data_IF_697631168315
#
_entry.id   IF_697631168315
#
_cell.length_a   1.000
_cell.length_b   1.000
_cell.length_c   1.000
_cell.angle_alpha   90.00
_cell.angle_beta   90.00
_cell.angle_gamma   90.00
#
_symmetry.space_group_name_H-M   'P 1'
#
loop_
_entity.id
_entity.type
_entity.pdbx_description
1 polymer ?
#
# COMPACT_ATOMS: atom_id res chain seq x y z
N UNK A 1 -7.22 5.94 -12.33
CA UNK A 1 -7.25 6.73 -11.15
C UNK A 1 -8.38 5.49 -10.48
N UNK A 2 -8.14 5.25 -9.15
CA UNK A 2 -9.16 4.24 -8.39
C UNK A 2 -10.00 5.23 -7.29
N UNK A 3 -11.40 4.49 -7.82
CA UNK A 3 -12.69 4.92 -6.98
C UNK A 3 -12.55 5.63 -5.85
N UNK A 4 -11.98 4.60 -4.71
CA UNK A 4 -11.86 4.88 -3.35
C UNK A 4 -10.17 4.85 -3.38
N UNK A 5 -9.43 6.14 -3.19
CA UNK A 5 -8.25 6.31 -3.16
C UNK A 5 -7.96 6.22 -1.52
N UNK A 6 -6.31 5.54 -1.29
CA UNK A 6 -6.00 5.40 -0.39
C UNK A 6 -4.81 6.16 0.12
N UNK A 7 -4.50 6.48 1.22
CA UNK A 7 -2.71 6.70 1.30
C UNK A 7 -1.73 5.98 0.78
N UNK A 8 -1.03 5.87 0.37
CA UNK A 8 0.02 4.92 -0.51
C UNK A 8 1.67 5.95 -0.46
N UNK A 9 2.85 5.17 0.13
CA UNK A 9 3.94 5.47 -0.45
C UNK A 9 4.66 5.31 -1.29
N UNK A 10 4.05 4.88 -2.66
CA UNK A 10 4.38 4.98 -3.86
C UNK A 10 3.73 6.14 -4.85
N UNK A 11 2.29 6.64 -4.33
CA UNK A 11 2.06 7.68 -5.12
C UNK A 11 2.19 9.33 -4.68
N UNK A 12 3.27 9.37 -4.15
CA UNK A 12 4.05 10.26 -4.24
C UNK A 12 5.53 10.06 -4.67
N UNK A 13 5.74 9.01 -5.37
CA UNK A 13 7.05 8.94 -6.11
C UNK A 13 6.79 9.26 -7.27
N UNK A 14 7.64 9.68 -7.99
CA UNK A 14 7.48 9.94 -9.62
C UNK A 14 7.88 9.19 -10.54
N UNK A 15 7.11 7.74 -9.77
CA UNK A 15 7.55 6.64 -11.01
C UNK A 15 6.81 6.17 -12.07
N UNK A 16 6.60 6.41 -12.93
CA UNK A 16 5.03 6.15 -13.88
C UNK A 16 5.89 5.66 -15.37
N UNK A 17 4.93 5.35 -16.07
CA UNK A 17 5.80 5.70 -17.55
C UNK A 17 5.46 7.14 -17.96
N UNK A 18 4.97 7.88 -17.51
CA UNK A 18 5.14 9.47 -17.59
C UNK A 18 6.45 10.27 -17.40
N UNK A 19 6.90 9.84 -16.47
CA UNK A 19 8.19 10.01 -15.71
C UNK A 19 9.55 9.40 -16.86
N UNK A 20 9.47 8.92 -17.40
CA UNK A 20 10.25 7.95 -18.32
C UNK A 20 10.98 9.38 -19.61
N UNK A 21 12.19 8.74 -20.31
CA UNK A 21 12.85 10.22 -21.09
C UNK A 21 11.82 10.31 -22.14
N UNK A 22 10.82 9.63 -23.19
CA UNK A 22 10.43 9.77 -23.95
C UNK A 22 8.95 8.86 -24.52
N UNK A 23 8.26 9.48 -23.40
CA UNK A 23 6.89 9.08 -23.45
C UNK A 23 5.81 9.14 -24.32
N UNK A 24 5.14 8.07 -25.47
CA UNK A 24 4.48 8.60 -25.95
C UNK A 24 3.20 9.27 -25.42
N UNK A 25 2.91 10.80 -26.14
CA UNK A 25 1.74 11.45 -25.95
C UNK A 25 0.48 10.33 -25.45
N UNK A 26 -0.22 10.63 -24.31
CA UNK A 26 -1.56 10.01 -24.49
C UNK A 26 -2.79 10.45 -25.49
N UNK A 27 -3.10 9.63 -26.05
CA UNK A 27 -4.57 9.62 -26.95
C UNK A 27 -5.60 9.39 -27.08
N UNK A 28 -6.50 9.03 -27.86
CA UNK A 28 -8.05 8.69 -27.32
C UNK A 28 -8.72 8.27 -28.83
N UNK A 29 -8.68 6.87 -28.84
CA UNK A 29 -10.06 6.53 -30.31
C UNK A 29 -11.13 6.65 -29.80
N UNK A 30 -11.96 6.59 -31.14
CA UNK A 30 -13.31 6.65 -30.77
C UNK A 30 -13.57 5.19 -30.20
N UNK A 31 -14.68 5.52 -28.93
CA UNK A 31 -14.97 4.53 -28.18
C UNK A 31 -15.69 3.03 -28.46
N UNK A 32 -15.33 1.95 -28.53
CA UNK A 32 -16.26 1.09 -29.04
C UNK A 32 -17.72 0.70 -28.18
N UNK A 33 -18.18 -0.15 -29.14
CA UNK A 33 -19.74 -0.13 -28.65
C UNK A 33 -19.81 -1.51 -27.91
N UNK A 34 -20.10 -1.24 -26.40
CA UNK A 34 -20.19 -2.11 -25.45
C UNK A 34 -21.91 -1.93 -25.29
N UNK A 35 -22.55 -3.14 -24.09
CA UNK A 35 -23.57 -2.58 -22.86
C UNK A 35 -22.77 -2.63 -21.54
N UNK A 36 -23.39 -1.89 -20.85
CA UNK A 36 -22.89 -0.83 -19.42
C UNK A 36 -23.47 -2.28 -18.98
N UNK A 37 -22.94 -2.97 -18.08
CA UNK A 37 -23.31 -3.46 -16.68
C UNK A 37 -24.02 -2.68 -15.41
N UNK A 38 -25.44 -2.53 -15.08
CA UNK A 38 -25.79 -1.78 -14.64
C UNK A 38 -26.22 -1.76 -13.05
N UNK A 39 -25.63 -2.78 -12.53
CA UNK A 39 -25.25 -2.80 -11.04
C UNK A 39 -24.14 -2.90 -10.24
N UNK A 40 -23.87 -1.63 -10.37
CA UNK A 40 -22.84 -0.58 -10.19
C UNK A 40 -22.93 -0.70 -8.05
N UNK A 41 -22.05 -0.65 -7.38
CA UNK A 41 -21.91 -0.51 -6.03
C UNK A 41 -22.41 0.82 -5.44
N UNK A 42 -22.76 0.96 -4.99
CA UNK A 42 -23.34 2.53 -4.05
C UNK A 42 -21.65 3.07 -3.92
N UNK A 43 -20.81 3.41 -4.45
CA UNK A 43 -19.23 4.03 -4.55
C UNK A 43 -19.55 5.19 -3.58
N UNK A 44 -20.05 6.10 -3.73
CA UNK A 44 -19.91 7.52 -2.81
C UNK A 44 -19.78 6.78 -1.18
N UNK A 45 -21.02 6.32 -0.90
CA UNK A 45 -21.11 5.15 0.21
C UNK A 45 -20.22 4.96 1.08
N UNK A 46 -19.38 3.94 -0.20
CA UNK A 46 -18.15 3.20 0.16
C UNK A 46 -17.33 4.30 0.36
N UNK A 47 -17.10 5.12 -0.49
CA UNK A 47 -16.22 5.97 -0.34
C UNK A 47 -16.19 6.79 1.20
N UNK A 48 -17.10 7.27 1.75
CA UNK A 48 -17.34 8.04 2.69
C UNK A 48 -17.08 7.16 4.17
N UNK A 49 -17.48 5.95 3.89
CA UNK A 49 -17.31 4.94 5.01
C UNK A 49 -15.29 4.73 4.66
N UNK A 50 -15.30 4.85 4.32
CA UNK A 50 -13.73 3.77 3.60
C UNK A 50 -12.68 5.46 4.39
N UNK A 51 -13.35 6.73 3.53
CA UNK A 51 -12.58 7.79 4.76
C UNK A 51 -12.83 7.96 5.85
N UNK A 52 -13.56 7.63 6.76
CA UNK A 52 -13.73 7.69 8.12
C UNK A 52 -12.68 6.65 9.14
N UNK A 53 -12.51 5.65 8.14
CA UNK A 53 -12.04 4.44 8.84
C UNK A 53 -10.16 4.49 8.77
N UNK A 54 -9.91 5.13 7.62
CA UNK A 54 -8.99 5.48 7.17
C UNK A 54 -7.80 7.17 8.44
N UNK A 55 -9.59 7.93 8.31
CA UNK A 55 -9.24 8.59 9.19
C UNK A 55 -8.94 8.31 10.78
N UNK A 56 -9.66 7.12 11.18
CA UNK A 56 -9.65 6.99 12.47
C UNK A 56 -8.41 5.92 12.99
N UNK A 57 -7.63 5.26 11.82
CA UNK A 57 -6.89 4.24 12.09
C UNK A 57 -5.46 4.98 11.79
N UNK A 58 -5.00 4.57 13.68
CA UNK A 58 -3.54 5.13 13.63
C UNK A 58 -2.26 4.50 12.61
N UNK A 59 -2.84 3.33 12.14
CA UNK A 59 -1.76 3.01 10.88
C UNK A 59 -1.52 3.76 9.63
N UNK A 60 -2.86 4.29 9.10
CA UNK A 60 -2.95 5.33 8.23
C UNK A 60 -2.34 6.22 8.21
N UNK A 61 -2.58 6.96 9.63
CA UNK A 61 -1.81 7.84 10.12
C UNK A 61 -0.62 8.09 9.92
N UNK A 62 0.22 7.05 10.41
CA UNK A 62 1.41 7.01 10.62
C UNK A 62 2.10 6.68 8.99
N UNK A 63 1.13 5.97 7.99
CA UNK A 63 1.90 6.03 6.84
C UNK A 63 1.97 7.39 6.43
N UNK A 64 0.75 8.00 6.26
CA UNK A 64 0.96 9.29 5.65
C UNK A 64 1.74 10.41 6.13
N UNK A 65 2.54 10.04 7.64
CA UNK A 65 3.58 10.70 8.36
C UNK A 65 4.88 10.11 7.21
N UNK A 66 4.97 8.55 7.04
CA UNK A 66 6.27 8.48 6.40
C UNK A 66 6.38 9.15 5.18
N UNK A 67 4.86 9.18 4.37
CA UNK A 67 4.72 9.41 3.15
C UNK A 67 5.77 11.11 2.80
N UNK A 68 4.80 11.76 3.95
CA UNK A 68 5.30 12.87 3.81
C UNK A 68 6.53 13.52 3.94
N UNK A 69 7.41 12.26 5.18
CA UNK A 69 8.90 12.29 5.01
C UNK A 69 9.74 12.17 3.87
N UNK A 70 9.18 10.77 3.45
CA UNK A 70 9.93 10.33 1.73
C UNK A 70 9.82 11.81 0.85
N UNK A 71 8.85 12.01 0.33
CA UNK A 71 8.91 13.12 -0.27
C UNK A 71 9.53 14.78 0.55
N UNK A 72 9.99 15.29 1.64
CA UNK A 72 10.85 15.71 1.81
C UNK A 72 12.53 15.33 1.56
N UNK A 73 12.33 14.68 2.08
CA UNK A 73 13.80 13.51 1.89
C UNK A 73 13.78 13.40 0.54
N UNK A 74 13.24 12.95 -0.87
CA UNK A 74 13.26 13.23 -2.03
C UNK A 74 14.20 14.48 -2.51
N UNK A 75 12.65 15.76 -2.02
CA UNK A 75 13.09 17.33 -2.52
C UNK A 75 14.98 17.34 -2.06
N UNK A 76 15.73 16.80 -1.03
CA UNK A 76 16.30 17.32 -0.18
C UNK A 76 17.88 16.75 -1.01
N UNK A 77 18.60 17.44 -1.74
CA UNK A 77 19.53 16.74 -2.50
C UNK A 77 20.93 17.49 -2.09
N UNK A 78 21.12 17.81 -0.89
CA UNK A 78 21.92 18.70 -0.43
C UNK A 78 22.39 17.98 0.91
N UNK A 79 23.55 17.00 1.00
CA UNK A 79 23.65 16.36 2.27
C UNK A 79 25.18 16.76 3.04
N UNK A 80 25.18 16.83 4.19
CA UNK A 80 25.72 17.46 4.78
C UNK A 80 27.11 16.60 4.96
N UNK A 81 28.46 17.00 4.87
CA UNK A 81 29.72 16.00 5.05
C UNK A 81 30.02 16.29 6.22
N UNK A 82 29.52 17.14 7.28
CA UNK A 82 30.07 16.65 8.78
C UNK A 82 29.60 15.66 9.36
N UNK A 83 30.48 14.52 9.91
CA UNK A 83 30.43 13.14 10.56
C UNK A 83 29.66 13.32 11.72
N UNK A 84 29.22 14.39 12.48
CA UNK A 84 28.66 14.55 13.72
C UNK A 84 26.86 15.01 13.14
N UNK A 85 26.75 15.43 11.91
CA UNK A 85 25.69 15.68 11.29
C UNK A 85 24.97 14.96 10.94
N UNK A 86 25.59 13.99 10.27
CA UNK A 86 25.39 12.44 9.49
C UNK A 86 24.64 11.35 10.36
N UNK A 87 25.55 11.44 11.47
CA UNK A 87 25.77 10.61 12.78
C UNK A 87 24.13 10.74 13.18
N UNK A 88 23.75 11.82 13.50
CA UNK A 88 22.02 12.83 14.36
C UNK A 88 21.78 12.22 13.08
N UNK A 89 21.44 12.46 11.95
CA UNK A 89 20.72 12.02 11.06
C UNK A 89 19.98 10.59 10.85
N UNK A 90 21.15 9.66 10.90
CA UNK A 90 20.88 8.19 11.02
C UNK A 90 20.30 7.89 12.45
N UNK A 91 20.53 8.00 13.06
CA UNK A 91 20.19 7.88 14.67
C UNK A 91 18.99 8.45 14.19
N UNK A 92 18.25 9.57 13.46
CA UNK A 92 16.94 9.91 13.69
C UNK A 92 16.32 9.37 13.01
N UNK A 93 16.98 8.27 11.61
CA UNK A 93 15.81 7.84 10.57
C UNK A 93 16.16 6.47 11.39
N UNK A 94 17.05 6.11 12.01
CA UNK A 94 16.57 4.36 12.87
C UNK A 94 15.51 4.69 14.29
N UNK A 95 15.67 5.69 14.65
CA UNK A 95 14.30 5.72 15.64
C UNK A 95 12.56 6.34 15.08
N UNK A 96 12.95 6.54 14.23
CA UNK A 96 11.82 6.57 13.47
C UNK A 96 11.46 5.34 12.54
N UNK A 97 12.51 4.48 12.21
CA UNK A 97 12.39 3.34 11.43
C UNK A 97 11.96 2.16 12.42
N UNK A 98 12.25 2.44 13.84
CA UNK A 98 11.87 1.83 14.45
C UNK A 98 10.35 1.88 14.76
N UNK A 99 10.02 2.90 15.17
CA UNK A 99 8.50 3.52 15.49
C UNK A 99 7.53 2.86 14.44
N UNK A 100 8.19 3.20 13.28
CA UNK A 100 7.19 2.44 12.28
C UNK A 100 7.03 1.08 12.15
N UNK A 101 7.64 -0.11 12.73
CA UNK A 101 7.91 -1.50 12.64
C UNK A 101 7.10 -1.70 13.84
N UNK A 102 7.06 -0.68 15.12
CA UNK A 102 6.02 -1.19 16.15
C UNK A 102 4.75 -1.10 15.98
N UNK A 103 4.57 -0.15 15.52
CA UNK A 103 2.75 0.09 14.77
C UNK A 103 2.82 -1.03 13.78
N UNK A 104 3.60 -1.31 13.13
CA UNK A 104 2.75 -2.69 12.05
C UNK A 104 2.91 -3.46 12.39
N UNK A 105 3.51 -4.20 13.64
CA UNK A 105 4.07 -4.89 14.61
C UNK A 105 2.52 -4.65 15.24
N UNK A 106 1.78 -3.75 15.74
CA UNK A 106 0.60 -3.65 16.62
C UNK A 106 -0.71 -3.02 16.01
N UNK A 107 -0.63 -3.41 14.40
CA UNK A 107 -1.65 -3.58 13.62
C UNK A 107 -2.63 -4.54 13.92
N UNK A 108 -4.15 -5.06 13.61
CA UNK A 108 -4.52 -6.39 14.02
C UNK A 108 -4.09 -6.87 12.80
N UNK A 109 -4.00 -8.15 12.20
CA UNK A 109 -3.54 -8.60 11.89
C UNK A 109 -4.92 -9.78 10.80
N UNK A 110 -4.85 -9.32 9.23
CA UNK A 110 -6.09 -10.26 8.56
C UNK A 110 -5.54 -11.81 8.97
N UNK A 111 -6.79 -12.16 9.03
CA UNK A 111 -6.98 -13.89 9.50
C UNK A 111 -6.84 -14.43 7.74
N UNK A 112 -5.64 -14.36 7.24
CA UNK A 112 -5.53 -14.82 5.78
C UNK A 112 -4.73 -16.41 5.88
N UNK A 113 -5.32 -17.28 5.34
CA UNK A 113 -4.81 -18.61 5.07
C UNK A 113 -4.86 -19.27 3.68
N UNK A 114 -3.63 -19.85 2.89
CA UNK A 114 -3.96 -20.62 1.66
C UNK A 114 -5.25 -21.46 1.91
N UNK A 115 -5.78 -21.27 0.48
CA UNK A 115 -6.99 -22.59 0.49
C UNK A 115 -6.24 -24.17 0.67
N UNK A 116 -7.19 -24.98 1.42
CA UNK A 116 -7.18 -26.00 1.58
C UNK A 116 -6.37 -27.11 0.11
N UNK A 117 -7.02 -26.83 -1.01
CA UNK A 117 -6.75 -27.35 -2.38
C UNK A 117 -5.58 -26.60 -2.61
N UNK A 118 -4.72 -25.55 -2.25
CA UNK A 118 -3.62 -25.36 -2.99
C UNK A 118 -2.46 -25.89 -2.15
N UNK A 119 -2.68 -26.22 -1.10
CA UNK A 119 -2.10 -26.79 -0.04
C UNK A 119 -1.61 -28.34 -0.33
N UNK A 120 -2.55 -28.95 -0.46
CA UNK A 120 -2.71 -30.89 -1.03
C UNK A 120 -1.92 -30.53 -2.67
N UNK A 121 -2.09 -29.20 -3.23
CA UNK A 121 -1.16 -29.61 -4.70
C UNK A 121 -0.10 -29.48 -4.55
N UNK A 122 0.56 -28.49 -3.70
CA UNK A 122 2.03 -28.53 -2.65
C UNK A 122 2.99 -29.41 -2.53
N UNK A 123 2.11 -30.49 -1.97
CA UNK A 123 2.61 -31.92 -1.64
C UNK A 123 3.85 -31.50 -0.76
N UNK A 124 4.92 -32.64 -0.79
CA UNK A 124 5.81 -32.38 0.50
C UNK A 124 6.60 -31.43 -0.15
N UNK A 125 6.73 -30.45 -1.03
CA UNK A 125 7.84 -29.95 -1.63
C UNK A 125 8.36 -29.03 -0.41
N UNK A 126 8.81 -28.61 0.18
CA UNK A 126 9.77 -28.21 1.29
C UNK A 126 9.71 -26.39 0.60
N UNK A 127 10.36 -26.10 -0.42
CA UNK A 127 10.33 -24.70 -1.11
C UNK A 127 9.24 -24.51 -1.44
N UNK A 128 8.22 -24.74 -1.99
CA UNK A 128 7.18 -24.09 -2.63
C UNK A 128 6.12 -24.23 -1.22
N UNK A 129 6.11 -24.79 -0.49
CA UNK A 129 5.23 -24.68 1.02
C UNK A 129 6.01 -23.24 1.48
N UNK A 130 7.22 -23.17 1.64
CA UNK A 130 8.11 -22.25 2.34
C UNK A 130 7.34 -20.57 1.46
N UNK A 131 7.65 -20.95 0.43
CA UNK A 131 7.07 -20.00 -0.52
C UNK A 131 5.51 -19.62 -0.68
N UNK A 132 4.68 -20.96 -0.05
CA UNK A 132 2.91 -20.20 -0.07
C UNK A 132 3.53 -19.45 1.62
N UNK A 133 4.26 -20.07 2.55
CA UNK A 133 4.47 -19.30 4.13
C UNK A 133 4.20 -18.41 4.00
N UNK A 134 5.78 -17.76 3.37
CA UNK A 134 6.20 -16.04 3.19
C UNK A 134 5.33 -15.16 2.55
N UNK A 135 4.43 -15.56 1.09
CA UNK A 135 3.62 -15.04 0.67
C UNK A 135 2.54 -14.59 2.00
N UNK A 136 1.76 -15.61 2.24
CA UNK A 136 0.82 -15.25 3.38
C UNK A 136 0.90 -14.63 4.51
N UNK A 137 2.23 -14.82 5.16
CA UNK A 137 2.74 -14.07 6.42
C UNK A 137 2.47 -12.50 5.82
N UNK A 138 3.15 -12.04 4.79
CA UNK A 138 2.96 -10.62 4.43
C UNK A 138 1.69 -10.02 4.32
N UNK A 139 0.72 -10.79 3.85
CA UNK A 139 -0.30 -9.98 3.65
C UNK A 139 -1.39 -10.02 5.30
N UNK A 140 -0.84 -10.87 5.91
CA UNK A 140 -1.46 -10.24 7.25
C UNK A 140 -1.22 -9.14 8.15
N UNK A 141 -0.17 -8.28 7.74
CA UNK A 141 -0.10 -7.00 8.27
C UNK A 141 -0.07 -5.96 7.09
N UNK A 142 -0.73 -6.68 5.80
CA UNK A 142 -1.12 -5.28 4.98
C UNK A 142 -2.19 -4.32 5.30
N UNK A 143 -2.08 -3.31 5.64
CA UNK A 143 -3.48 -2.55 5.96
C UNK A 143 -3.77 -1.87 4.92
N UNK A 144 -3.64 -1.89 3.60
CA UNK A 144 -4.34 -1.83 2.31
C UNK A 144 -5.19 -2.66 1.80
N UNK A 145 -4.80 -3.89 1.99
CA UNK A 145 -5.87 -5.20 1.80
C UNK A 145 -7.12 -5.19 3.20
N UNK A 146 -6.19 -4.97 4.36
CA UNK A 146 -7.41 -5.00 5.30
C UNK A 146 -8.51 -3.98 4.85
N UNK A 147 -8.18 -3.20 4.77
CA UNK A 147 -8.86 -1.67 4.17
C UNK A 147 -10.00 -2.05 2.86
N UNK A 148 -9.37 -2.42 2.08
CA UNK A 148 -9.97 -3.19 0.83
C UNK A 148 -10.88 -4.20 1.29
N UNK A 149 -10.61 -5.17 2.06
CA UNK A 149 -11.68 -6.41 2.65
C UNK A 149 -13.16 -5.38 3.27
N UNK A 150 -12.29 -4.45 4.19
CA UNK A 150 -13.43 -3.81 4.80
C UNK A 150 -14.52 -3.14 3.56
N UNK A 151 -13.86 -2.48 2.56
CA UNK A 151 -14.50 -1.90 1.60
C UNK A 151 -15.54 -2.95 0.93
N UNK A 152 -14.95 -4.06 0.54
CA UNK A 152 -15.95 -4.92 -0.05
C UNK A 152 -17.31 -5.74 1.18
N UNK A 153 -16.59 -5.48 2.16
CA UNK A 153 -17.94 -5.95 3.57
C UNK A 153 -19.10 -4.99 3.51
N UNK A 154 -18.58 -3.96 3.40
CA UNK A 154 -19.59 -2.72 3.58
C UNK A 154 -20.71 -2.65 2.41
N UNK A 155 -20.20 -3.33 1.24
CA UNK A 155 -21.31 -3.73 0.12
C UNK A 155 -21.39 -5.18 -0.17
N UNK A 156 -21.62 -5.80 0.72
CA UNK A 156 -22.19 -7.14 1.06
C UNK A 156 -23.30 -6.90 1.78
#
# INVERSE_FOLDING_TARGET
>A
MPDIALPDAYSYLDQGEKESDYPLKWDEITPARYKAWNAAPAIDKLRTASQARVASSASFKLMNEMVQRMRKRKDDTMVSLKLTAFRAEQEQAKAESEKYEAVQKAAQPLAIAPLSVDLRQLGSDTVEVNRAGRFTKNLKNDITLREAVAVIKDQL
#
